data_IF_309414052197
#
_entry.id   IF_309414052197
#
_cell.length_a   1.000
_cell.length_b   1.000
_cell.length_c   1.000
_cell.angle_alpha   90.00
_cell.angle_beta   90.00
_cell.angle_gamma   90.00
#
_symmetry.space_group_name_H-M   'P 1'
#
loop_
_entity.id
_entity.type
_entity.pdbx_description
1 polymer ?
#
# COMPACT_ATOMS: atom_id res chain seq x y z
N UNK A 1 13.28 -5.23 40.65
CA UNK A 1 12.39 -6.06 39.70
C UNK A 1 11.50 -4.95 39.20
N UNK A 2 10.98 -4.51 37.62
CA UNK A 2 9.83 -3.92 37.35
C UNK A 2 9.35 -4.69 36.80
N UNK A 3 7.78 -4.26 36.72
CA UNK A 3 6.60 -4.96 36.33
C UNK A 3 6.35 -4.92 35.17
N UNK A 4 5.92 -5.49 34.45
CA UNK A 4 5.96 -5.82 32.77
C UNK A 4 4.25 -5.31 32.60
N UNK A 5 4.28 -3.54 32.33
CA UNK A 5 3.27 -2.75 32.22
C UNK A 5 3.55 -1.63 31.60
N UNK A 6 4.31 -1.66 30.23
CA UNK A 6 4.11 -0.54 29.00
C UNK A 6 4.76 -1.48 28.09
N UNK A 7 4.31 -2.61 27.58
CA UNK A 7 4.75 -2.43 26.04
C UNK A 7 3.99 -1.19 25.30
N UNK A 8 4.28 0.07 24.99
CA UNK A 8 4.11 0.94 24.02
C UNK A 8 4.18 0.01 22.81
N UNK A 9 2.52 -0.32 22.49
CA UNK A 9 1.95 -1.32 21.72
C UNK A 9 2.20 0.35 20.15
N UNK A 10 2.41 0.16 18.78
CA UNK A 10 2.91 1.64 18.78
C UNK A 10 1.87 1.62 18.68
N UNK A 11 1.44 2.78 18.73
CA UNK A 11 0.53 3.64 18.01
C UNK A 11 0.97 3.95 16.26
N UNK A 12 -0.22 2.97 15.91
CA UNK A 12 -0.03 3.06 14.28
C UNK A 12 0.20 4.44 13.84
N UNK A 13 1.27 4.94 13.12
CA UNK A 13 1.85 6.38 13.09
C UNK A 13 1.15 6.59 11.66
N UNK A 14 0.01 7.54 11.76
CA UNK A 14 -0.13 8.25 10.83
C UNK A 14 0.79 7.76 9.21
N UNK A 15 0.36 6.34 8.09
CA UNK A 15 1.13 6.24 7.12
C UNK A 15 1.67 7.42 6.44
N UNK A 16 2.75 7.46 6.03
CA UNK A 16 3.25 8.43 5.30
C UNK A 16 2.48 8.37 4.00
N UNK A 17 2.28 10.10 3.73
CA UNK A 17 1.70 9.86 2.41
C UNK A 17 1.56 8.81 1.08
N UNK A 18 3.14 8.60 0.96
CA UNK A 18 3.74 7.43 0.13
C UNK A 18 3.36 6.23 0.48
N UNK A 19 3.29 5.79 1.93
CA UNK A 19 2.99 4.78 2.21
C UNK A 19 0.77 4.74 1.87
N UNK A 20 0.54 5.58 2.28
CA UNK A 20 -1.36 5.59 2.15
C UNK A 20 -1.60 5.63 0.77
N UNK A 21 -0.96 6.50 -0.27
CA UNK A 21 -0.69 6.61 -1.81
C UNK A 21 -0.71 4.75 -2.68
N UNK A 22 0.52 3.88 -1.62
CA UNK A 22 1.08 2.50 -2.31
C UNK A 22 -0.40 2.07 -1.72
N UNK A 23 -0.63 1.98 -0.87
CA UNK A 23 -1.82 0.99 0.12
C UNK A 23 -3.01 0.80 -0.64
N UNK A 24 -3.75 2.12 -0.96
CA UNK A 24 -4.87 2.67 -1.62
C UNK A 24 -4.71 2.49 -3.37
N UNK A 25 -3.90 2.03 -3.85
CA UNK A 25 -3.74 1.75 -5.14
C UNK A 25 -3.45 -0.40 -4.95
N UNK A 26 -2.78 -0.90 -3.83
CA UNK A 26 -2.45 -2.38 -4.20
C UNK A 26 -4.20 -2.59 -3.36
N UNK A 27 -4.98 -1.91 -2.46
CA UNK A 27 -6.31 -2.75 -2.76
C UNK A 27 -7.03 -2.90 -3.52
N UNK A 28 -6.85 -1.55 -3.97
CA UNK A 28 -7.74 -1.26 -5.39
C UNK A 28 -7.65 -2.36 -6.73
N UNK A 29 -6.32 -2.67 -6.63
CA UNK A 29 -5.87 -4.01 -7.63
C UNK A 29 -6.05 -5.04 -7.18
N UNK A 30 -5.93 -5.21 -5.92
CA UNK A 30 -6.58 -6.58 -5.41
C UNK A 30 -8.19 -6.86 -5.72
N UNK A 31 -8.80 -6.38 -5.17
CA UNK A 31 -10.24 -6.64 -5.17
C UNK A 31 -10.80 -6.14 -6.36
N UNK A 32 -10.08 -5.44 -7.41
CA UNK A 32 -10.88 -5.46 -9.31
C UNK A 32 -10.03 -6.81 -9.94
N UNK A 33 -8.66 -7.57 -8.90
CA UNK A 33 -7.66 -8.45 -9.72
C UNK A 33 -8.76 -9.80 -8.99
N UNK A 34 -9.38 -9.51 -7.82
CA UNK A 34 -9.90 -10.53 -7.48
C UNK A 34 -11.26 -10.95 -7.39
N UNK A 35 -12.30 -9.84 -8.18
CA UNK A 35 -13.47 -9.96 -9.19
C UNK A 35 -13.46 -10.55 -10.76
N UNK A 36 -12.36 -10.22 -11.15
CA UNK A 36 -11.90 -10.93 -12.30
C UNK A 36 -10.66 -11.33 -12.71
N UNK A 37 -10.69 -13.01 -12.37
CA UNK A 37 -9.67 -13.40 -12.33
C UNK A 37 -8.99 -14.15 -14.00
N UNK A 38 -9.87 -14.13 -14.60
CA UNK A 38 -9.07 -14.16 -16.03
C UNK A 38 -8.00 -12.86 -16.70
N UNK A 39 -8.95 -11.42 -16.10
CA UNK A 39 -7.54 -10.40 -16.24
C UNK A 39 -6.84 -9.99 -15.39
N UNK A 40 -7.02 -11.00 -14.14
CA UNK A 40 -5.95 -10.40 -12.87
C UNK A 40 -4.59 -10.29 -13.16
N UNK A 41 -3.89 -10.81 -14.19
CA UNK A 41 -2.62 -10.96 -14.25
C UNK A 41 -2.37 -9.35 -15.12
N UNK A 42 -3.40 -8.84 -16.27
CA UNK A 42 -3.66 -7.40 -16.63
C UNK A 42 -3.77 -6.09 -15.51
N UNK A 43 -4.12 -6.45 -14.53
CA UNK A 43 -4.67 -5.80 -13.22
C UNK A 43 -4.18 -5.12 -12.74
N UNK A 44 -3.39 -6.79 -12.38
CA UNK A 44 -2.16 -6.40 -11.76
C UNK A 44 -0.81 -5.92 -12.29
N UNK A 45 -0.48 -6.34 -13.48
CA UNK A 45 0.37 -5.59 -14.00
C UNK A 45 0.03 -3.57 -14.51
N UNK A 46 -1.02 -3.58 -14.16
CA UNK A 46 -1.34 -1.99 -14.86
C UNK A 46 -1.24 -1.47 -13.15
N UNK A 47 -1.75 -2.57 -12.02
CA UNK A 47 -1.80 -1.41 -10.59
C UNK A 47 0.17 -1.30 -10.65
N UNK A 48 0.80 -2.17 -10.91
CA UNK A 48 2.13 -2.13 -10.57
C UNK A 48 2.56 -0.79 -11.52
N UNK A 49 2.11 -0.64 -12.49
CA UNK A 49 2.79 0.43 -13.63
C UNK A 49 2.35 2.48 -12.59
N UNK A 50 1.38 2.01 -12.23
CA UNK A 50 0.33 3.21 -11.59
C UNK A 50 0.80 3.03 -10.56
N UNK A 51 1.34 2.88 -9.90
CA UNK A 51 1.82 3.07 -8.40
C UNK A 51 3.47 3.27 -9.00
N UNK A 52 4.14 2.62 -10.12
CA UNK A 52 5.95 3.23 -10.23
C UNK A 52 5.32 4.66 -10.32
N UNK A 53 4.35 4.76 -11.46
CA UNK A 53 4.18 6.77 -11.99
C UNK A 53 4.39 6.89 -10.90
N UNK A 54 3.31 6.96 -9.89
CA UNK A 54 2.84 7.58 -8.66
C UNK A 54 3.91 7.84 -7.43
N UNK A 55 4.71 6.98 -7.69
CA UNK A 55 5.70 6.91 -6.55
C UNK A 55 7.17 7.32 -7.15
N UNK A 56 7.11 7.72 -8.61
CA UNK A 56 8.57 7.92 -9.00
C UNK A 56 8.77 9.49 -9.30
N UNK A 57 7.36 9.67 -9.81
CA UNK A 57 7.34 11.62 -9.77
C UNK A 57 7.27 12.07 -9.07
N UNK A 58 6.62 11.69 -7.96
CA UNK A 58 7.31 12.55 -6.62
C UNK A 58 8.75 12.06 -6.12
N UNK A 59 9.48 12.22 -6.94
CA UNK A 59 10.98 11.38 -6.44
C UNK A 59 11.76 13.02 -7.76
N UNK A 60 11.21 13.10 -8.66
CA UNK A 60 11.46 13.90 -9.35
C UNK A 60 12.00 15.57 -9.78
N UNK A 61 11.82 16.28 -8.28
CA UNK A 61 11.43 17.20 -8.38
C UNK A 61 12.59 17.66 -7.25
#
# INVERSE_FOLDING_TARGET
MPAIGERDIPQRGVPRFGDALFLSLAETTIEFASHDPQRAREIIALGFEAMWHALHEADAK
#
